data_IF_479775768053
#
_entry.id   IF_479775768053
#
_cell.length_a   1.000
_cell.length_b   1.000
_cell.length_c   1.000
_cell.angle_alpha   90.00
_cell.angle_beta   90.00
_cell.angle_gamma   90.00
#
_symmetry.space_group_name_H-M   'P 1'
#
loop_
_entity.id
_entity.type
_entity.pdbx_description
1 polymer ?
#
# COMPACT_ATOMS: atom_id res chain seq x y z
N UNK A 1 6.81 1.78 -16.75
CA UNK A 1 7.17 1.82 -15.55
C UNK A 1 6.36 2.65 -14.77
N UNK A 2 6.11 2.62 -13.43
CA UNK A 2 5.97 3.23 -12.14
C UNK A 2 6.57 3.40 -10.90
N UNK A 3 7.21 4.41 -11.01
CA UNK A 3 7.52 4.90 -9.59
C UNK A 3 6.73 4.73 -8.42
N UNK A 4 7.20 4.59 -6.95
CA UNK A 4 6.70 4.15 -6.14
C UNK A 4 6.87 5.60 -5.42
N UNK A 5 6.53 6.42 -5.04
CA UNK A 5 6.38 7.96 -4.28
C UNK A 5 6.27 7.99 -2.82
N UNK A 6 6.97 7.69 -1.69
CA UNK A 6 7.05 7.42 -0.17
C UNK A 6 7.91 8.35 0.19
N UNK A 7 7.10 8.36 1.80
CA UNK A 7 7.86 8.96 2.91
C UNK A 7 7.02 8.37 3.90
N UNK A 8 8.44 8.03 4.70
CA UNK A 8 8.25 6.66 6.28
C UNK A 8 7.46 7.41 7.12
N UNK A 9 7.26 8.68 7.16
CA UNK A 9 6.87 9.09 8.61
C UNK A 9 7.63 8.86 9.66
N UNK A 10 7.00 8.61 10.75
CA UNK A 10 7.68 8.42 12.40
C UNK A 10 7.38 6.83 11.92
N UNK A 11 7.87 5.81 10.94
CA UNK A 11 8.03 4.41 11.04
C UNK A 11 9.24 4.46 11.10
N UNK A 12 9.95 3.52 12.10
CA UNK A 12 11.24 2.91 12.15
C UNK A 12 11.48 1.63 11.99
N UNK A 13 12.58 1.34 11.35
CA UNK A 13 13.23 0.04 11.05
C UNK A 13 14.35 -0.51 12.80
N UNK A 14 13.42 -1.22 13.12
CA UNK A 14 14.24 -1.66 14.22
C UNK A 14 15.82 -2.61 14.56
N UNK A 15 16.28 -2.62 12.78
CA UNK A 15 16.88 -3.12 12.29
C UNK A 15 18.50 -2.21 12.50
N UNK A 16 17.97 -1.25 12.19
CA UNK A 16 19.24 0.32 12.01
C UNK A 16 19.07 0.70 13.51
N UNK A 17 20.40 0.97 13.48
CA UNK A 17 20.70 2.05 14.19
C UNK A 17 20.60 3.84 13.76
N UNK A 18 20.19 3.98 12.52
CA UNK A 18 20.22 5.23 12.30
C UNK A 18 19.10 5.22 12.42
N UNK A 19 18.72 6.84 12.82
CA UNK A 19 17.55 7.57 13.37
C UNK A 19 17.44 8.86 12.70
N UNK A 20 16.12 8.87 11.93
CA UNK A 20 16.19 10.43 11.27
C UNK A 20 16.33 11.45 11.86
N UNK A 21 16.95 12.26 11.92
CA UNK A 21 16.98 13.71 12.53
C UNK A 21 15.45 14.57 12.71
N UNK A 22 15.39 14.88 13.89
CA UNK A 22 14.23 16.00 13.99
C UNK A 22 14.25 17.55 12.88
N UNK A 23 12.77 17.56 12.74
CA UNK A 23 11.69 16.76 13.17
C UNK A 23 10.74 15.43 12.12
N UNK A 24 10.66 14.47 12.93
CA UNK A 24 10.13 13.38 12.52
C UNK A 24 8.45 13.61 11.94
N UNK A 25 8.35 13.71 11.06
CA UNK A 25 6.92 13.63 10.24
C UNK A 25 5.92 12.58 10.49
N UNK A 26 4.64 13.35 11.24
CA UNK A 26 3.53 12.53 11.96
C UNK A 26 2.49 13.31 12.11
N UNK A 27 1.29 12.60 11.95
CA UNK A 27 -0.05 13.24 12.31
C UNK A 27 -0.34 13.93 13.99
N UNK A 28 0.47 13.00 14.70
CA UNK A 28 0.56 13.44 16.26
C UNK A 28 1.24 13.15 17.14
N UNK A 29 2.74 12.98 16.10
CA UNK A 29 3.90 12.89 17.26
C UNK A 29 4.06 11.23 17.63
N UNK A 30 3.33 10.44 16.93
CA UNK A 30 2.94 9.22 17.31
C UNK A 30 3.93 8.25 16.26
N UNK A 31 4.61 6.79 16.56
CA UNK A 31 5.10 6.31 15.68
C UNK A 31 4.32 4.71 16.18
N UNK A 32 3.36 4.22 17.10
CA UNK A 32 2.22 3.05 16.85
C UNK A 32 1.43 4.02 18.02
N UNK A 33 0.24 3.58 18.27
CA UNK A 33 -0.76 3.87 19.59
C UNK A 33 0.45 3.48 20.78
N UNK A 34 -0.03 4.81 21.62
CA UNK A 34 0.52 5.11 22.85
C UNK A 34 2.33 5.65 22.62
N UNK A 35 2.82 5.55 21.26
CA UNK A 35 4.13 5.61 21.75
C UNK A 35 4.66 7.00 20.53
N UNK A 36 4.93 8.24 21.67
CA UNK A 36 5.68 9.25 20.98
C UNK A 36 6.55 8.95 20.56
N UNK A 37 7.04 9.80 19.19
CA UNK A 37 8.25 9.73 18.93
C UNK A 37 7.89 11.20 17.72
N UNK A 38 8.49 12.49 18.25
CA UNK A 38 8.73 13.67 17.63
C UNK A 38 7.22 14.09 17.82
N UNK A 39 7.32 15.34 17.39
CA UNK A 39 5.99 16.54 17.35
C UNK A 39 4.96 16.37 16.44
N UNK A 40 3.61 16.49 16.37
CA UNK A 40 2.52 16.45 15.77
C UNK A 40 3.18 17.54 14.13
N UNK A 41 2.63 16.67 13.20
CA UNK A 41 3.01 18.02 11.76
C UNK A 41 2.60 19.62 11.87
N UNK A 42 2.43 20.35 11.85
CA UNK A 42 2.40 21.51 11.44
C UNK A 42 1.29 21.95 10.08
N UNK A 43 0.48 22.76 10.15
CA UNK A 43 0.04 22.75 8.79
C UNK A 43 1.02 23.05 7.78
N UNK A 44 1.95 23.91 8.13
CA UNK A 44 2.90 23.91 7.08
C UNK A 44 3.68 22.66 6.41
N UNK A 45 4.01 21.90 7.56
CA UNK A 45 4.48 20.67 7.26
C UNK A 45 3.74 20.29 6.27
N UNK A 46 2.33 20.13 7.11
CA UNK A 46 1.43 19.13 5.81
C UNK A 46 1.24 19.83 4.42
N UNK A 47 1.19 20.73 4.12
CA UNK A 47 1.64 21.97 2.65
C UNK A 47 2.67 21.28 2.10
N UNK A 48 3.89 21.55 2.93
CA UNK A 48 4.58 21.29 1.97
C UNK A 48 4.93 19.88 1.63
N UNK A 49 4.73 19.03 2.41
CA UNK A 49 4.78 17.59 2.38
C UNK A 49 4.01 17.16 0.97
N UNK A 50 2.26 17.64 0.96
CA UNK A 50 1.21 17.75 -0.49
C UNK A 50 2.20 17.90 -1.94
N UNK A 51 2.66 19.42 -1.49
CA UNK A 51 3.46 20.00 -2.24
C UNK A 51 4.49 18.85 -3.03
N UNK A 52 5.75 18.27 -1.82
CA UNK A 52 6.64 17.85 -2.10
C UNK A 52 6.18 16.41 -3.15
N UNK A 53 5.37 15.77 -2.77
CA UNK A 53 4.55 14.82 -3.55
C UNK A 53 4.10 15.07 -4.85
N UNK A 54 3.00 16.00 -5.34
CA UNK A 54 3.01 16.88 -6.86
C UNK A 54 4.17 17.13 -7.40
N UNK A 55 5.29 17.93 -6.37
CA UNK A 55 7.02 18.14 -7.38
C UNK A 55 7.45 16.76 -7.91
N UNK A 56 7.22 15.46 -6.84
CA UNK A 56 8.08 14.36 -7.20
C UNK A 56 7.26 13.44 -8.77
N UNK A 57 5.72 13.65 -8.50
CA UNK A 57 4.69 12.98 -9.41
C UNK A 57 5.16 13.96 -11.35
N UNK A 58 5.15 14.83 -10.92
CA UNK A 58 5.64 15.67 -11.97
C UNK A 58 6.93 15.88 -12.74
N UNK A 59 7.98 15.57 -11.94
CA UNK A 59 9.12 15.34 -11.84
C UNK A 59 8.94 13.77 -12.84
N UNK A 60 8.50 12.80 -11.89
CA UNK A 60 8.50 11.07 -13.00
C UNK A 60 8.20 11.37 -14.42
N UNK A 61 6.69 11.69 -14.32
CA UNK A 61 5.84 12.07 -15.88
C UNK A 61 7.06 12.86 -16.42
N UNK A 62 8.10 14.31 -16.27
CA UNK A 62 8.57 14.52 -17.13
C UNK A 62 10.01 13.56 -17.52
N UNK A 63 10.71 12.93 -16.22
CA UNK A 63 11.83 11.83 -17.18
C UNK A 63 10.99 10.58 -17.60
N UNK A 64 9.47 10.68 -18.36
CA UNK A 64 9.17 9.30 -19.10
C UNK A 64 8.64 8.23 -18.53
N UNK A 65 8.38 8.00 -16.82
CA UNK A 65 7.40 7.27 -16.52
C UNK A 65 6.07 7.28 -16.84
N UNK A 66 5.50 5.95 -17.09
CA UNK A 66 4.39 5.98 -17.86
C UNK A 66 3.00 6.00 -16.51
N UNK A 67 3.51 5.99 -15.57
CA UNK A 67 2.75 6.27 -14.03
C UNK A 67 3.19 6.56 -13.12
N UNK A 68 2.30 6.68 -11.67
CA UNK A 68 2.83 6.47 -10.06
C UNK A 68 2.37 6.05 -9.58
N UNK A 69 2.63 5.72 -8.37
CA UNK A 69 2.06 4.92 -7.33
C UNK A 69 2.58 5.79 -5.96
N UNK A 70 1.45 6.28 -5.55
CA UNK A 70 1.39 6.93 -3.99
C UNK A 70 1.54 5.96 -2.52
N UNK A 71 2.74 5.75 -1.75
CA UNK A 71 2.32 4.73 -0.84
C UNK A 71 1.87 5.05 0.42
N UNK A 72 0.39 4.77 0.46
CA UNK A 72 -0.63 5.12 2.08
C UNK A 72 -0.46 3.95 2.55
N UNK A 73 0.49 3.31 2.77
CA UNK A 73 0.29 1.31 3.33
C UNK A 73 1.02 1.39 4.81
N UNK A 74 1.01 0.19 5.23
CA UNK A 74 2.11 -0.59 5.94
C UNK A 74 2.43 0.66 7.28
N UNK A 75 1.46 1.56 7.75
CA UNK A 75 1.98 2.52 8.70
C UNK A 75 3.39 3.25 7.99
N UNK A 76 3.41 3.69 6.94
CA UNK A 76 4.27 4.54 6.29
C UNK A 76 3.07 6.06 6.37
N UNK A 77 3.86 7.37 6.07
CA UNK A 77 3.34 8.43 6.88
C UNK A 77 1.76 9.00 6.26
N UNK A 78 1.74 8.54 4.76
CA UNK A 78 -0.02 8.71 4.46
C UNK A 78 -0.81 7.44 5.19
N UNK A 79 -0.03 6.56 5.67
CA UNK A 79 -1.19 5.69 6.19
C UNK A 79 -1.15 5.68 7.85
N UNK A 80 -0.33 6.50 8.52
CA UNK A 80 -0.10 6.98 9.77
C UNK A 80 -1.80 8.19 10.05
N UNK A 81 -1.52 8.94 8.66
CA UNK A 81 -3.11 9.96 8.66
C UNK A 81 -4.59 9.34 8.68
N UNK A 82 -4.44 7.85 8.29
CA UNK A 82 -5.42 7.07 8.22
C UNK A 82 -5.73 6.20 9.51
N UNK A 83 -4.71 5.92 9.92
CA UNK A 83 -4.94 4.99 10.97
C UNK A 83 -5.19 6.31 12.37
N UNK A 84 -6.54 5.57 12.78
CA UNK A 84 -6.94 5.96 14.23
C UNK A 84 -6.06 6.08 15.53
N UNK A 85 -4.71 5.29 15.36
CA UNK A 85 -3.59 5.03 16.47
C UNK A 85 -2.73 5.50 16.62
N UNK A 86 -2.50 6.47 15.38
CA UNK A 86 -1.18 7.17 14.99
C UNK A 86 -2.26 8.59 14.62
N UNK A 87 -2.88 9.28 14.26
CA UNK A 87 -3.40 10.06 14.41
C UNK A 87 -4.35 10.81 15.23
N UNK A 88 -4.19 11.31 16.46
CA UNK A 88 -5.16 12.21 17.16
C UNK A 88 -5.22 13.33 17.05
N UNK A 89 -5.14 14.20 15.71
CA UNK A 89 -5.59 14.92 15.16
C UNK A 89 -7.00 15.50 15.60
N UNK A 90 -7.50 16.60 16.00
CA UNK A 90 -8.62 17.55 16.08
C UNK A 90 -8.85 18.62 15.20
N UNK A 91 -7.90 18.84 14.39
CA UNK A 91 -8.36 19.61 13.23
C UNK A 91 -8.87 18.94 11.88
N UNK A 92 -8.68 19.44 10.60
CA UNK A 92 -9.61 18.80 9.54
C UNK A 92 -8.56 17.88 9.08
N UNK A 93 -7.84 17.10 9.21
CA UNK A 93 -6.80 16.00 9.22
C UNK A 93 -7.01 14.78 10.05
N UNK A 94 -7.73 15.05 11.26
CA UNK A 94 -8.47 14.00 11.91
C UNK A 94 -9.52 13.88 12.62
N UNK A 95 -10.09 12.93 13.31
CA UNK A 95 -11.38 12.49 13.82
C UNK A 95 -12.09 11.45 13.26
N UNK A 96 -12.89 11.45 12.37
CA UNK A 96 -13.75 10.10 11.68
C UNK A 96 -12.47 9.94 10.61
N UNK A 97 -13.17 8.34 9.89
CA UNK A 97 -12.32 7.79 8.69
C UNK A 97 -12.15 9.00 7.57
N UNK A 98 -12.99 9.71 7.37
CA UNK A 98 -13.43 11.04 6.23
C UNK A 98 -12.44 11.74 6.55
N UNK A 99 -12.44 12.43 7.74
CA UNK A 99 -11.65 13.57 7.73
C UNK A 99 -9.93 13.09 7.94
N UNK A 100 -9.24 11.70 8.08
CA UNK A 100 -8.27 11.40 8.34
C UNK A 100 -7.75 10.90 6.38
N UNK A 101 -8.70 10.71 6.19
CA UNK A 101 -8.61 10.44 4.78
C UNK A 101 -8.18 12.09 3.58
N UNK A 102 -8.36 12.95 4.28
CA UNK A 102 -8.16 14.03 3.96
C UNK A 102 -6.61 14.52 3.16
N UNK A 103 -5.63 14.30 3.90
CA UNK A 103 -4.50 14.21 3.88
C UNK A 103 -3.78 13.80 2.67
N UNK A 104 -4.24 12.11 2.41
CA UNK A 104 -4.15 11.18 1.11
C UNK A 104 -5.11 12.04 -0.18
N UNK A 105 -6.26 12.48 0.03
CA UNK A 105 -7.10 13.14 -0.82
C UNK A 105 -6.26 14.26 -1.56
N UNK A 106 -5.98 14.93 -0.53
CA UNK A 106 -5.61 16.37 -0.84
C UNK A 106 -3.76 16.09 -1.50
N UNK A 107 -3.36 15.42 -0.99
CA UNK A 107 -1.82 14.67 -2.30
C UNK A 107 -2.26 14.37 -3.49
N UNK A 108 -3.39 13.54 -3.85
CA UNK A 108 -4.27 12.99 -5.00
C UNK A 108 -4.38 14.33 -5.84
N UNK A 109 -5.49 15.28 -5.26
CA UNK A 109 -5.72 16.55 -5.79
C UNK A 109 -4.49 16.96 -6.24
N UNK A 110 -3.38 17.59 -5.21
CA UNK A 110 -2.43 18.13 -6.13
C UNK A 110 -1.86 17.59 -7.11
N UNK A 111 -1.20 15.65 -6.97
CA UNK A 111 -0.67 15.52 -7.62
C UNK A 111 -1.18 15.44 -8.91
N UNK A 112 -3.04 15.04 -9.19
CA UNK A 112 -3.61 15.34 -10.13
C UNK A 112 -3.41 16.47 -11.12
N UNK A 113 -3.73 17.56 -10.57
CA UNK A 113 -2.82 19.00 -10.94
C UNK A 113 -1.89 18.88 -11.77
N UNK A 114 -0.80 18.64 -11.29
CA UNK A 114 0.57 18.35 -11.74
C UNK A 114 0.99 17.76 -12.52
N UNK A 115 0.00 16.32 -12.90
CA UNK A 115 0.45 15.44 -14.10
C UNK A 115 -0.96 15.24 -15.08
N UNK A 116 -1.77 16.05 -14.95
CA UNK A 116 -3.00 16.04 -15.71
C UNK A 116 -3.95 15.01 -15.87
N UNK A 117 -5.04 14.89 -16.28
CA UNK A 117 -6.06 13.71 -16.12
C UNK A 117 -5.78 12.57 -16.60
N UNK A 118 -5.08 12.66 -17.80
CA UNK A 118 -4.87 11.51 -18.34
C UNK A 118 -3.52 10.42 -17.52
N UNK A 119 -3.10 11.01 -16.84
CA UNK A 119 -1.61 10.70 -16.24
C UNK A 119 -2.00 9.45 -15.22
N UNK A 120 -1.98 8.17 -15.42
CA UNK A 120 -2.57 7.05 -14.27
C UNK A 120 -1.66 7.50 -13.04
N UNK A 121 -2.67 7.56 -12.25
CA UNK A 121 -1.72 7.24 -10.31
C UNK A 121 -2.59 6.52 -9.85
N UNK A 122 -1.40 5.43 -9.50
CA UNK A 122 -2.14 4.21 -8.22
C UNK A 122 -1.86 4.72 -7.05
N UNK A 123 -2.75 4.71 -5.90
CA UNK A 123 -2.83 4.36 -4.87
C UNK A 123 -1.97 2.72 -4.08
N UNK A 124 -1.11 2.96 -3.11
CA UNK A 124 -1.03 1.52 -2.61
C UNK A 124 -1.97 1.09 -1.08
N UNK A 125 -2.81 0.89 -0.57
CA UNK A 125 -3.25 0.74 0.80
C UNK A 125 -3.27 -0.56 1.68
N UNK A 126 -3.11 -0.26 2.64
CA UNK A 126 -3.44 -1.95 3.52
C UNK A 126 -4.49 -1.75 4.92
N UNK A 127 -5.07 -2.23 4.88
CA UNK A 127 -5.77 -2.70 6.49
C UNK A 127 -4.35 -2.83 7.28
N UNK A 128 -3.83 -3.64 7.30
CA UNK A 128 -2.65 -3.74 8.37
C UNK A 128 -1.71 -3.25 8.39
N UNK A 129 -0.76 -2.91 9.38
CA UNK A 129 0.19 -2.11 9.70
C UNK A 129 1.38 -3.16 10.39
N UNK A 130 2.96 -2.38 9.76
CA UNK A 130 3.50 -3.34 10.29
C UNK A 130 4.00 -3.37 11.82
N UNK A 131 3.35 -1.87 12.35
CA UNK A 131 3.71 -2.10 13.82
C UNK A 131 2.60 -2.66 14.71
N UNK A 132 1.30 -2.75 14.06
CA UNK A 132 0.21 -3.54 14.13
C UNK A 132 -0.52 -4.35 12.98
N UNK A 133 0.11 -5.68 13.05
CA UNK A 133 -0.41 -6.64 11.78
C UNK A 133 -1.96 -7.16 12.21
N UNK A 134 -2.48 -7.03 13.11
CA UNK A 134 -3.97 -6.90 13.45
C UNK A 134 -4.86 -5.68 13.43
N UNK A 135 -4.14 -4.48 13.04
CA UNK A 135 -5.24 -3.17 12.72
C UNK A 135 -5.86 -2.94 11.49
N UNK A 136 -6.96 -2.70 11.78
CA UNK A 136 -7.61 -2.23 10.60
C UNK A 136 -8.36 -0.78 10.14
N UNK A 137 -7.74 0.11 9.07
CA UNK A 137 -8.94 0.95 8.98
C UNK A 137 -10.26 0.77 8.94
N UNK A 138 -10.60 0.14 7.77
CA UNK A 138 -12.35 0.15 7.92
C UNK A 138 -12.94 -1.70 8.50
N UNK A 139 -13.88 -1.33 9.18
CA UNK A 139 -14.15 -2.57 10.03
C UNK A 139 -15.44 -3.20 9.13
N UNK A 140 -16.32 -2.25 7.92
CA UNK A 140 -17.21 -2.83 7.77
C UNK A 140 -17.25 -2.31 5.45
N UNK A 141 -18.03 -3.01 4.95
CA UNK A 141 -17.91 -2.31 3.65
C UNK A 141 -18.28 -0.62 3.71
N UNK A 142 -19.46 -0.64 4.45
CA UNK A 142 -19.67 1.25 4.50
C UNK A 142 -18.26 2.05 4.98
N UNK A 143 -17.89 1.53 5.84
CA UNK A 143 -16.33 2.14 6.24
C UNK A 143 -15.61 2.45 5.36
N UNK A 144 -15.28 0.97 4.44
CA UNK A 144 -14.56 0.68 3.46
C UNK A 144 -14.66 1.73 2.44
N UNK A 145 -16.39 1.88 2.07
CA UNK A 145 -16.74 2.88 0.83
C UNK A 145 -16.36 4.29 1.13
N UNK A 146 -16.81 4.67 2.19
CA UNK A 146 -16.13 6.11 3.06
C UNK A 146 -14.79 6.43 3.25
N UNK A 147 -14.19 5.78 2.92
CA UNK A 147 -12.02 5.60 3.07
C UNK A 147 -11.43 5.80 1.66
N UNK A 148 -12.38 4.77 0.81
CA UNK A 148 -11.91 4.39 -0.67
C UNK A 148 -12.59 5.53 -1.37
N UNK A 149 -13.98 5.87 -1.58
CA UNK A 149 -14.31 6.91 -2.76
C UNK A 149 -14.06 8.53 -2.63
N UNK A 150 -13.50 8.89 -1.33
CA UNK A 150 -12.73 10.39 -1.45
C UNK A 150 -11.50 10.13 -2.41
N UNK A 151 -10.74 8.99 -2.34
CA UNK A 151 -9.91 8.97 -2.63
C UNK A 151 -9.91 8.48 -4.24
N UNK A 152 -10.86 8.07 -4.54
CA UNK A 152 -11.63 7.68 -5.88
C UNK A 152 -11.55 9.02 -6.34
N UNK A 153 -12.47 10.07 -5.62
CA UNK A 153 -13.14 11.58 -6.74
C UNK A 153 -11.64 12.58 -6.44
N UNK A 154 -10.99 12.24 -5.70
CA UNK A 154 -9.75 13.12 -5.65
C UNK A 154 -8.52 12.74 -6.90
N UNK A 155 -8.91 11.80 -7.70
CA UNK A 155 -8.29 11.59 -8.95
C UNK A 155 -7.36 10.48 -8.17
N UNK A 156 -7.56 8.96 -7.50
CA UNK A 156 -7.03 7.91 -7.81
C UNK A 156 -7.40 7.18 -9.07
N UNK A 157 -6.63 6.77 -9.73
CA UNK A 157 -6.87 5.81 -10.66
C UNK A 157 -7.44 4.38 -10.39
N UNK A 158 -6.43 3.69 -9.71
CA UNK A 158 -6.11 2.32 -9.32
C UNK A 158 -5.97 2.28 -8.62
N UNK A 159 -6.61 1.33 -7.36
CA UNK A 159 -6.01 1.15 -6.15
C UNK A 159 -5.69 -0.23 -5.84
N UNK A 160 -4.02 -0.08 -5.00
CA UNK A 160 -3.44 -1.40 -4.62
C UNK A 160 -3.61 -2.15 -3.65
N UNK A 161 -4.16 -2.94 -3.73
CA UNK A 161 -4.72 -3.52 -2.38
C UNK A 161 -4.02 -4.19 -1.78
N UNK A 162 -3.03 -4.07 -0.66
CA UNK A 162 -2.00 -4.98 -0.55
C UNK A 162 -2.25 -5.90 1.18
N UNK A 163 -2.72 -7.15 0.91
CA UNK A 163 -3.31 -7.82 1.76
C UNK A 163 -2.32 -8.69 2.26
N UNK A 164 -2.53 -9.98 3.64
CA UNK A 164 -1.18 -10.64 4.05
C UNK A 164 -1.67 -11.90 3.34
N UNK A 165 -2.82 -12.43 2.89
CA UNK A 165 -2.88 -13.02 1.48
C UNK A 165 -3.72 -12.71 0.80
N UNK A 166 -3.92 -13.31 -0.61
CA UNK A 166 -4.61 -12.44 -1.47
C UNK A 166 -5.99 -13.50 -1.22
N UNK A 167 -6.11 -14.70 -0.86
CA UNK A 167 -7.58 -15.15 -1.03
C UNK A 167 -8.12 -15.34 0.22
N UNK A 168 -7.60 -14.50 1.45
CA UNK A 168 -8.19 -14.35 2.96
C UNK A 168 -9.50 -13.20 2.30
N UNK A 169 -10.95 -13.77 2.82
CA UNK A 169 -12.09 -12.49 2.99
C UNK A 169 -11.89 -11.19 3.41
N UNK A 170 -12.05 -10.34 3.16
CA UNK A 170 -11.74 -8.52 4.12
C UNK A 170 -13.05 -8.76 5.02
N UNK A 171 -14.32 -9.25 4.39
CA UNK A 171 -15.28 -8.64 5.61
C UNK A 171 -15.96 -10.36 5.03
N UNK A 172 -16.59 -10.79 6.78
CA UNK A 172 -17.52 -11.93 7.24
C UNK A 172 -18.66 -11.73 6.07
N UNK A 173 -19.25 -13.04 5.70
CA UNK A 173 -20.47 -13.51 4.47
C UNK A 173 -20.00 -12.93 3.03
N UNK A 174 -18.66 -12.28 2.64
CA UNK A 174 -18.59 -12.45 1.42
C UNK A 174 -16.54 -13.15 1.49
N UNK A 175 -16.44 -13.92 0.09
CA UNK A 175 -15.55 -14.72 -0.07
C UNK A 175 -14.47 -13.23 -1.00
N UNK A 176 -14.84 -11.92 -1.10
CA UNK A 176 -14.27 -10.81 -1.31
C UNK A 176 -12.80 -10.67 -0.36
N UNK A 177 -11.79 -10.12 -1.49
CA UNK A 177 -10.76 -9.99 -1.14
C UNK A 177 -10.73 -8.49 -0.46
N UNK A 178 -9.89 -7.32 -0.12
CA UNK A 178 -9.25 -6.02 -0.13
C UNK A 178 -9.92 -5.50 -1.52
N UNK A 179 -8.93 -6.44 -2.98
CA UNK A 179 -9.32 -5.91 -3.74
C UNK A 179 -10.48 -5.56 -4.80
N UNK A 180 -11.39 -7.15 -4.18
CA UNK A 180 -12.42 -7.46 -4.84
C UNK A 180 -13.16 -6.34 -4.17
N UNK A 181 -13.20 -5.75 -2.83
CA UNK A 181 -14.03 -5.27 -1.97
C UNK A 181 -14.20 -3.57 -2.97
N UNK A 182 -12.74 -3.20 -2.79
CA UNK A 182 -12.14 -1.62 -3.75
C UNK A 182 -12.75 -1.67 -5.00
N UNK A 183 -12.59 -2.52 -6.02
CA UNK A 183 -12.88 -2.48 -7.21
C UNK A 183 -14.79 -2.20 -7.26
N UNK A 184 -15.42 -2.74 -6.46
CA UNK A 184 -16.80 -2.86 -6.21
C UNK A 184 -17.70 -1.97 -5.02
N UNK A 185 -16.40 -1.42 -4.52
CA UNK A 185 -17.13 0.05 -3.93
C UNK A 185 -16.97 1.35 -4.70
N UNK A 186 -15.49 1.25 -5.42
CA UNK A 186 -15.20 2.43 -6.64
C UNK A 186 -15.02 2.04 -7.71
N UNK A 187 -15.74 1.20 -8.57
CA UNK A 187 -15.59 1.11 -9.31
C UNK A 187 -14.13 1.63 -10.08
N UNK A 188 -12.91 1.60 -9.84
CA UNK A 188 -11.91 1.08 -10.30
C UNK A 188 -11.04 0.28 -10.46
N UNK A 189 -9.99 0.05 -11.73
CA UNK A 189 -9.33 -1.12 -11.35
C UNK A 189 -8.45 -1.18 -10.50
N UNK A 190 -8.39 -2.08 -9.95
CA UNK A 190 -7.58 -2.94 -8.34
C UNK A 190 -6.57 -3.47 -8.93
N UNK A 191 -5.83 -3.42 -8.24
CA UNK A 191 -4.46 -4.57 -8.04
C UNK A 191 -4.09 -5.58 -7.17
N UNK A 192 -4.56 -6.67 -6.71
CA UNK A 192 -4.36 -7.80 -5.75
C UNK A 192 -2.80 -7.87 -5.74
N UNK A 193 -2.34 -8.03 -4.20
CA UNK A 193 -1.07 -8.66 -3.47
C UNK A 193 -1.39 -9.15 -2.28
N UNK A 194 -0.30 -10.30 -1.93
CA UNK A 194 -0.75 -10.71 -0.69
C UNK A 194 0.22 -12.32 -1.08
N UNK A 195 0.99 -12.84 -0.51
CA UNK A 195 1.52 -14.04 -0.94
C UNK A 195 1.20 -15.03 -1.66
N UNK A 196 1.55 -14.11 -3.57
CA UNK A 196 1.09 -14.53 -4.79
C UNK A 196 1.87 -15.43 -4.95
N UNK A 197 2.34 -17.06 -5.84
CA UNK A 197 2.96 -17.56 -5.87
C UNK A 197 3.44 -18.02 -4.57
N UNK A 198 3.53 -18.10 -3.32
CA UNK A 198 4.13 -18.78 -1.81
C UNK A 198 3.20 -18.82 -1.08
N UNK A 199 3.65 -19.91 -0.44
CA UNK A 199 3.20 -20.38 0.61
C UNK A 199 3.04 -19.82 2.11
N UNK A 200 4.00 -18.99 2.19
CA UNK A 200 4.49 -18.14 3.24
C UNK A 200 3.89 -16.98 3.53
N UNK A 201 3.98 -15.60 4.34
CA UNK A 201 3.00 -14.74 4.65
C UNK A 201 4.64 -13.47 4.67
N UNK A 202 4.64 -12.07 4.54
CA UNK A 202 5.34 -11.45 4.01
C UNK A 202 6.45 -11.38 5.55
N UNK A 203 5.39 -11.45 6.71
CA UNK A 203 5.82 -10.76 7.98
C UNK A 203 6.94 -12.10 8.50
N UNK A 204 6.27 -13.28 8.54
CA UNK A 204 7.41 -14.80 8.66
C UNK A 204 8.31 -14.48 7.63
N UNK A 205 8.68 -14.14 7.16
CA UNK A 205 9.69 -13.56 5.82
C UNK A 205 11.18 -12.84 6.61
N UNK A 206 10.46 -11.78 7.46
CA UNK A 206 11.61 -11.03 8.06
C UNK A 206 11.74 -11.83 9.31
N UNK A 207 11.23 -12.82 9.76
CA UNK A 207 11.26 -13.74 10.81
C UNK A 207 12.63 -14.60 10.32
N UNK A 208 12.69 -14.95 8.93
CA UNK A 208 13.69 -15.47 8.75
C UNK A 208 13.08 -16.95 7.77
N UNK A 209 11.77 -17.17 8.00
CA UNK A 209 11.39 -17.90 7.56
C UNK A 209 11.71 -18.41 5.63
N UNK A 210 11.69 -19.22 5.18
CA UNK A 210 11.72 -19.46 3.92
C UNK A 210 10.10 -19.94 3.73
N UNK A 211 9.51 -19.37 2.17
CA UNK A 211 8.82 -19.92 1.16
C UNK A 211 8.93 -20.95 0.05
N UNK A 212 7.95 -22.08 0.23
CA UNK A 212 7.55 -22.65 -1.18
C UNK A 212 6.89 -21.86 -2.24
N UNK A 213 7.17 -22.81 -3.32
CA UNK A 213 6.14 -21.79 -4.16
C UNK A 213 4.80 -23.07 -4.24
N UNK A 214 3.58 -21.71 -4.59
CA UNK A 214 2.07 -22.57 -4.19
C UNK A 214 1.42 -22.36 -5.70
N UNK A 215 0.04 -22.92 -5.29
CA UNK A 215 -0.55 -22.82 -6.78
C UNK A 215 -1.36 -21.61 -7.07
N UNK A 216 -1.31 -21.74 -8.69
CA UNK A 216 -2.33 -20.00 -8.53
C UNK A 216 -3.53 -20.27 -8.86
N UNK A 217 -4.33 -21.56 -8.60
CA UNK A 217 -5.21 -21.71 -9.21
C UNK A 217 -6.92 -20.99 -8.53
N UNK A 218 -6.40 -20.77 -7.11
CA UNK A 218 -7.58 -19.66 -6.33
C UNK A 218 -7.24 -18.13 -6.94
N UNK A 219 -5.77 -17.41 -7.14
CA UNK A 219 -5.68 -16.70 -8.09
C UNK A 219 -6.09 -16.37 -9.07
N UNK A 220 -6.05 -17.71 -10.22
CA UNK A 220 -6.59 -17.50 -11.52
C UNK A 220 -8.17 -17.42 -11.53
N UNK A 221 -8.78 -18.06 -10.57
CA UNK A 221 -10.60 -18.52 -10.22
C UNK A 221 -10.79 -17.01 -9.77
N UNK A 222 -10.44 -16.27 -8.95
CA UNK A 222 -10.64 -15.23 -8.64
C UNK A 222 -10.89 -13.94 -9.79
N UNK A 223 -9.33 -13.85 -10.36
CA UNK A 223 -9.40 -13.00 -11.41
C UNK A 223 -10.60 -13.36 -12.83
N UNK A 224 -10.79 -14.17 -12.66
CA UNK A 224 -11.20 -14.61 -13.94
C UNK A 224 -13.01 -14.73 -13.68
N UNK A 225 -13.18 -14.50 -12.52
CA UNK A 225 -14.58 -13.48 -11.82
C UNK A 225 -14.71 -12.27 -11.80
N UNK A 226 -13.52 -11.87 -12.27
CA UNK A 226 -13.18 -10.42 -12.50
C UNK A 226 -13.12 -9.69 -10.69
N UNK A 227 -12.22 -10.36 -9.85
CA UNK A 227 -12.64 -9.53 -8.09
C UNK A 227 -11.33 -8.85 -8.62
N UNK A 228 -10.45 -8.71 -9.45
CA UNK A 228 -9.74 -7.55 -9.73
C UNK A 228 -9.31 -7.35 -11.14
N UNK A 229 -8.29 -6.77 -11.07
CA UNK A 229 -7.78 -6.61 -13.24
C UNK A 229 -5.80 -6.90 -12.94
N UNK A 230 -5.20 -6.64 -11.84
CA UNK A 230 -4.53 -6.57 -11.92
C UNK A 230 -3.61 -7.29 -11.07
N UNK A 231 -2.20 -8.20 -10.95
CA UNK A 231 -1.75 -8.94 -9.68
C UNK A 231 -0.36 -8.37 -9.46
N UNK A 232 0.09 -7.96 -8.29
CA UNK A 232 1.38 -7.62 -7.93
C UNK A 232 2.23 -8.85 -7.14
N UNK A 233 3.52 -9.09 -7.85
CA UNK A 233 3.99 -10.04 -6.97
C UNK A 233 5.79 -9.49 -6.68
N UNK A 234 5.85 -10.03 -5.32
CA UNK A 234 7.13 -9.52 -5.18
C UNK A 234 7.80 -10.48 -5.00
N UNK A 235 8.17 -11.33 -3.28
CA UNK A 235 8.94 -12.02 -2.91
C UNK A 235 9.28 -13.65 -4.14
N UNK A 236 8.45 -13.75 -4.82
CA UNK A 236 8.67 -14.70 -6.06
C UNK A 236 9.07 -14.33 -6.80
N UNK A 237 9.46 -13.23 -7.47
CA UNK A 237 10.34 -12.87 -8.13
C UNK A 237 11.75 -11.95 -7.68
N UNK A 238 11.88 -11.83 -6.55
CA UNK A 238 13.04 -11.58 -5.89
C UNK A 238 13.94 -13.08 -5.86
N UNK A 239 13.30 -13.93 -5.82
CA UNK A 239 14.11 -15.54 -6.09
C UNK A 239 14.05 -16.14 -7.61
N UNK A 240 13.20 -15.46 -7.84
CA UNK A 240 12.91 -16.32 -9.26
C UNK A 240 12.98 -15.02 -10.58
N UNK A 241 13.63 -14.62 -11.02
CA UNK A 241 13.65 -13.42 -12.44
C UNK A 241 12.56 -13.92 -13.09
N UNK A 242 12.74 -15.34 -13.65
CA UNK A 242 12.15 -15.60 -14.62
C UNK A 242 10.87 -16.17 -14.04
N UNK A 243 10.60 -15.98 -13.32
CA UNK A 243 8.96 -16.27 -12.64
C UNK A 243 7.81 -15.77 -13.55
N UNK A 244 7.65 -15.16 -13.72
CA UNK A 244 6.49 -14.75 -14.82
C UNK A 244 6.44 -15.54 -16.30
N UNK A 245 7.77 -15.91 -16.73
CA UNK A 245 7.97 -16.44 -17.88
C UNK A 245 7.63 -18.09 -17.60
N UNK A 246 8.42 -18.16 -16.75
CA UNK A 246 7.87 -20.06 -16.33
C UNK A 246 6.33 -20.19 -15.94
N UNK A 247 6.12 -19.32 -15.12
CA UNK A 247 4.15 -19.30 -15.07
C UNK A 247 3.36 -19.25 -16.52
N UNK A 248 4.05 -18.18 -17.22
CA UNK A 248 3.14 -18.18 -18.70
C UNK A 248 3.02 -19.50 -19.14
N UNK A 249 4.37 -20.10 -19.57
CA UNK A 249 4.58 -21.08 -19.94
C UNK A 249 4.12 -22.70 -19.56
N UNK A 250 3.57 -22.46 -18.65
CA UNK A 250 2.94 -24.07 -18.10
C UNK A 250 4.60 -24.08 -16.76
N UNK A 251 5.49 -24.06 -17.08
CA UNK A 251 6.75 -24.28 -16.08
C UNK A 251 6.93 -24.04 -14.25
N UNK A 252 5.42 -24.67 -13.81
CA UNK A 252 5.51 -24.38 -12.51
C UNK A 252 6.23 -24.96 -11.46
N UNK A 253 6.58 -26.22 -12.28
CA UNK A 253 7.44 -27.28 -11.45
C UNK A 253 9.11 -26.70 -11.29
N UNK A 254 9.26 -25.69 -12.12
CA UNK A 254 10.90 -25.36 -12.16
C UNK A 254 10.60 -23.56 -11.16
N UNK A 255 9.61 -23.27 -10.81
CA UNK A 255 9.57 -21.92 -9.77
C UNK A 255 10.37 -22.66 -8.47
N UNK A 256 11.46 -21.62 -8.09
CA UNK A 256 12.08 -21.40 -7.00
C UNK A 256 11.49 -21.01 -4.96
N UNK A 257 12.20 -21.67 -4.64
CA UNK A 257 11.35 -21.77 -3.37
C UNK A 257 12.23 -19.95 -2.93
N UNK A 258 11.35 -19.02 -2.21
CA UNK A 258 11.71 -18.05 -1.64
C UNK A 258 12.33 -18.04 -0.40
N UNK A 259 13.55 -17.04 -0.42
CA UNK A 259 14.37 -17.61 1.13
C UNK A 259 15.26 -16.07 1.32
N UNK A 260 15.15 -15.68 2.49
CA UNK A 260 15.81 -14.49 3.40
C UNK A 260 16.92 -14.29 2.21
N UNK A 261 17.57 -14.71 2.29
CA UNK A 261 19.17 -14.71 1.83
C UNK A 261 18.78 -14.22 0.41
N UNK A 262 17.80 -14.28 -0.65
CA UNK A 262 17.84 -13.87 -1.49
C UNK A 262 17.42 -12.25 -1.71
N UNK A 263 17.56 -11.51 -0.49
CA UNK A 263 17.02 -10.12 -0.29
C UNK A 263 18.37 -9.52 -0.55
N UNK A 264 19.85 -10.36 -0.14
CA UNK A 264 20.62 -9.81 0.13
C UNK A 264 21.82 -9.83 -1.23
N UNK A 265 20.87 -10.21 -2.15
CA UNK A 265 21.88 -9.74 -3.83
C UNK A 265 21.18 -9.73 -4.75
N UNK A 266 21.52 -8.95 -5.72
CA UNK A 266 20.84 -8.49 -6.76
C UNK A 266 21.38 -9.76 -7.91
N UNK A 267 20.40 -10.16 -8.40
CA UNK A 267 20.06 -11.19 -9.57
C UNK A 267 19.89 -10.77 -11.16
#
# INVERSE_FOLDING_TARGET
MAPQLWHVGAARNPRTTWTAPPPVDSPSGLSRPGKAFGEPMTDAAIADTIAAFAKAAGAAKRLGFEAIELHGAHGYLIDQFFWDGTNQRTDQYGGDLVARGRFAADILKAVRAEVGPDYPVIIRLSQWKQQDYNARIAQSPDEMAAWLQPLADAGADIFHCSQRRFWEPEFDGSDLNFAGWAKKLTGRPTITVGSVGLSGEFIAAFGGESSKPASLDELLRRFDRGDFDLVAVGRALISDPDWAVKVRDGRTAELSDFSPAALATLV
#
